data_IF_732795022216
#
_entry.id   IF_732795022216
#
_cell.length_a   1.000
_cell.length_b   1.000
_cell.length_c   1.000
_cell.angle_alpha   90.00
_cell.angle_beta   90.00
_cell.angle_gamma   90.00
#
_symmetry.space_group_name_H-M   'P 1'
#
loop_
_entity.id
_entity.type
_entity.pdbx_description
1 polymer ?
#
# COMPACT_ATOMS: atom_id res chain seq x y z
N UNK A 1 -9.15 9.91 -19.23
CA UNK A 1 -8.90 9.22 -20.10
C UNK A 1 -9.67 9.12 -21.79
N UNK A 2 -9.04 8.89 -22.51
CA UNK A 2 -9.78 8.51 -23.87
C UNK A 2 -9.36 7.05 -24.20
N UNK A 3 -10.46 6.87 -25.30
CA UNK A 3 -10.35 5.46 -26.06
C UNK A 3 -9.30 5.13 -26.01
N UNK A 4 -8.41 6.04 -26.89
CA UNK A 4 -7.32 5.38 -27.46
C UNK A 4 -6.08 5.43 -26.22
N UNK A 5 -5.87 6.03 -25.22
CA UNK A 5 -5.57 5.65 -24.34
C UNK A 5 -5.55 4.26 -23.54
N UNK A 6 -6.56 3.95 -23.44
CA UNK A 6 -7.19 2.44 -22.57
C UNK A 6 -6.56 1.54 -23.43
N UNK A 7 -6.89 1.37 -24.98
CA UNK A 7 -6.05 0.54 -25.98
C UNK A 7 -5.09 0.56 -26.51
N UNK A 8 -4.33 1.67 -25.78
CA UNK A 8 -2.32 1.71 -25.76
C UNK A 8 -1.84 0.95 -24.49
N UNK A 9 -2.55 0.97 -23.18
CA UNK A 9 -2.70 0.59 -21.77
C UNK A 9 -2.57 -1.18 -21.97
N UNK A 10 -3.88 -1.52 -23.12
CA UNK A 10 -4.11 -3.14 -22.88
C UNK A 10 -2.89 -3.57 -23.84
N UNK A 11 -2.76 -2.75 -25.31
CA UNK A 11 -1.31 -3.46 -26.07
C UNK A 11 -0.35 -3.55 -25.07
N UNK A 12 0.08 -2.10 -24.84
CA UNK A 12 1.50 -2.89 -23.82
C UNK A 12 1.19 -3.21 -22.56
N UNK A 13 0.37 -3.87 -21.96
CA UNK A 13 0.10 -4.73 -21.10
C UNK A 13 0.47 -6.51 -21.85
N UNK A 14 -0.40 -6.58 -23.16
CA UNK A 14 -0.04 -7.53 -23.75
C UNK A 14 1.34 -7.81 -24.10
N UNK A 15 1.69 -6.48 -25.17
CA UNK A 15 3.18 -6.90 -25.13
C UNK A 15 4.16 -7.32 -24.37
N UNK A 16 4.26 -6.69 -23.22
CA UNK A 16 4.64 -6.69 -21.72
C UNK A 16 4.90 -8.19 -21.36
N UNK A 17 3.77 -8.47 -20.89
CA UNK A 17 3.38 -9.74 -20.30
C UNK A 17 3.90 -11.36 -21.07
N UNK A 18 3.86 -10.74 -22.54
CA UNK A 18 4.90 -11.72 -23.61
C UNK A 18 6.29 -11.68 -23.87
N UNK A 19 6.67 -10.55 -23.78
CA UNK A 19 7.90 -10.16 -23.60
C UNK A 19 8.81 -10.81 -22.25
N UNK A 20 8.75 -10.63 -21.09
CA UNK A 20 9.08 -11.27 -19.80
C UNK A 20 8.36 -13.03 -19.95
N UNK A 21 7.58 -13.47 -20.69
CA UNK A 21 7.76 -14.88 -20.94
C UNK A 21 6.79 -15.13 -19.30
N UNK A 22 5.83 -14.22 -18.87
CA UNK A 22 5.09 -14.43 -17.70
C UNK A 22 4.19 -15.51 -17.78
N UNK A 23 4.61 -16.54 -16.94
CA UNK A 23 3.12 -17.47 -17.11
C UNK A 23 1.56 -17.46 -16.40
N UNK A 24 0.83 -16.55 -16.53
CA UNK A 24 0.05 -16.30 -15.57
C UNK A 24 -1.29 -17.29 -15.83
N UNK A 25 -1.54 -18.01 -14.76
CA UNK A 25 -3.08 -18.59 -15.33
C UNK A 25 -3.94 -17.39 -15.53
N UNK A 26 -5.16 -18.06 -16.84
CA UNK A 26 -5.83 -16.47 -17.37
C UNK A 26 -6.58 -15.92 -16.25
N UNK A 27 -6.90 -16.59 -14.75
CA UNK A 27 -7.85 -15.74 -14.19
C UNK A 27 -6.89 -14.51 -13.56
N UNK A 28 -5.36 -15.10 -12.71
CA UNK A 28 -5.07 -14.21 -12.38
C UNK A 28 -4.10 -13.03 -13.25
N UNK A 29 -4.05 -13.36 -14.92
CA UNK A 29 -4.00 -12.35 -15.74
C UNK A 29 -4.72 -11.22 -15.99
N UNK A 30 -6.00 -11.70 -15.94
CA UNK A 30 -7.52 -11.24 -15.76
C UNK A 30 -6.93 -10.01 -15.24
N UNK A 31 -6.61 -10.43 -13.55
CA UNK A 31 -6.66 -9.55 -12.66
C UNK A 31 -6.04 -8.27 -12.46
N UNK A 32 -4.33 -9.12 -12.81
CA UNK A 32 -3.25 -8.16 -13.07
C UNK A 32 -3.83 -6.47 -14.04
N UNK A 33 -4.64 -7.41 -15.46
CA UNK A 33 -5.22 -6.41 -16.15
C UNK A 33 -6.03 -5.47 -15.57
N UNK A 34 -6.96 -5.36 -14.65
CA UNK A 34 -7.66 -4.84 -14.39
C UNK A 34 -7.56 -3.87 -13.17
N UNK A 35 -6.20 -4.63 -12.14
CA UNK A 35 -5.41 -4.00 -11.64
C UNK A 35 -4.33 -2.40 -12.28
N UNK A 36 -3.87 -3.47 -13.39
CA UNK A 36 -2.94 -1.66 -13.85
C UNK A 36 -3.76 -1.23 -14.95
N UNK A 37 -4.89 -1.01 -15.30
CA UNK A 37 -6.04 -0.06 -15.33
C UNK A 37 -6.74 0.40 -14.27
N UNK A 38 -6.79 0.35 -13.00
CA UNK A 38 -7.30 1.09 -12.56
C UNK A 38 -6.60 1.75 -11.50
N UNK A 39 -5.45 1.31 -11.75
CA UNK A 39 -4.05 2.69 -11.50
C UNK A 39 -3.70 3.34 -12.89
N UNK A 40 -3.66 2.96 -13.77
CA UNK A 40 -3.26 3.94 -14.72
C UNK A 40 -4.31 4.79 -14.91
N UNK A 41 -5.81 4.18 -14.66
CA UNK A 41 -7.25 5.52 -14.33
C UNK A 41 -7.04 6.26 -13.01
N UNK A 42 -5.84 5.92 -12.69
CA UNK A 42 -5.96 6.60 -10.83
C UNK A 42 -7.51 6.24 -9.99
N UNK A 43 -8.11 5.32 -10.71
CA UNK A 43 -9.29 5.01 -9.91
C UNK A 43 -9.14 4.35 -8.41
N UNK A 44 -7.96 3.49 -8.51
CA UNK A 44 -6.77 3.66 -7.51
C UNK A 44 -5.90 4.05 -6.69
N UNK A 45 -5.23 4.25 -6.19
CA UNK A 45 -3.62 4.42 -5.93
C UNK A 45 -2.55 3.58 -5.55
N UNK A 46 -3.49 2.37 -5.12
CA UNK A 46 -2.55 1.25 -4.31
C UNK A 46 -3.85 -0.08 -4.57
N UNK A 47 -2.97 -1.02 -4.66
CA UNK A 47 -3.46 -2.70 -5.28
C UNK A 47 -2.48 -3.61 -4.18
N UNK A 48 -3.13 -3.82 -3.78
CA UNK A 48 -2.76 -5.42 -2.73
C UNK A 48 -2.64 -6.24 -3.85
N UNK A 49 -1.08 -6.91 -3.60
CA UNK A 49 -1.53 -8.22 -5.18
C UNK A 49 -1.52 -9.62 -4.46
N UNK A 50 -2.31 -10.04 -4.71
CA UNK A 50 -2.67 -11.33 -4.71
C UNK A 50 -2.71 -12.20 -6.49
N UNK A 51 -1.86 -12.20 -7.38
CA UNK A 51 -1.79 -13.09 -8.51
C UNK A 51 -1.71 -14.57 -8.55
N UNK A 52 -0.85 -15.00 -7.19
CA UNK A 52 -0.01 -15.84 -7.02
C UNK A 52 1.35 -15.92 -7.18
N UNK A 53 2.22 -16.98 -6.28
CA UNK A 53 3.72 -16.70 -6.60
C UNK A 53 4.39 -16.72 -5.24
N UNK A 54 4.91 -16.94 -5.48
CA UNK A 54 6.42 -17.14 -3.85
C UNK A 54 7.17 -15.34 -4.18
N UNK A 55 7.52 -14.82 -3.31
CA UNK A 55 8.41 -13.98 -2.74
C UNK A 55 9.87 -14.59 -3.34
N UNK A 56 11.01 -13.85 -3.79
CA UNK A 56 11.21 -12.75 -4.49
C UNK A 56 10.66 -13.03 -5.80
N UNK A 57 10.20 -14.28 -6.14
CA UNK A 57 10.08 -14.32 -7.68
C UNK A 57 8.53 -13.46 -8.29
N UNK A 58 7.60 -13.20 -7.65
CA UNK A 58 6.73 -12.18 -8.06
C UNK A 58 6.71 -10.89 -7.64
N UNK A 59 7.91 -10.39 -6.97
CA UNK A 59 8.72 -8.67 -7.34
C UNK A 59 9.25 -9.39 -8.43
N UNK A 60 10.05 -9.77 -8.69
CA UNK A 60 11.05 -9.63 -9.57
C UNK A 60 10.24 -9.83 -11.20
N UNK A 61 9.19 -10.63 -11.46
CA UNK A 61 7.92 -10.41 -12.11
C UNK A 61 7.28 -9.07 -12.46
N UNK A 62 7.18 -8.62 -11.21
CA UNK A 62 6.09 -7.59 -11.33
C UNK A 62 7.63 -5.97 -11.89
N UNK A 63 8.33 -6.06 -11.40
CA UNK A 63 9.16 -5.18 -11.54
C UNK A 63 9.63 -5.39 -13.41
N UNK A 64 9.62 -6.47 -13.39
CA UNK A 64 10.20 -6.83 -14.99
C UNK A 64 9.16 -6.28 -16.05
N UNK A 65 7.74 -6.40 -15.43
CA UNK A 65 6.73 -5.96 -16.56
C UNK A 65 6.60 -4.53 -15.93
N UNK A 66 6.54 -4.03 -15.18
CA UNK A 66 6.66 -2.59 -15.09
C UNK A 66 7.71 -1.85 -16.47
N UNK A 67 8.69 -2.55 -16.02
CA UNK A 67 10.22 -1.75 -16.86
C UNK A 67 9.87 -1.73 -17.99
N UNK A 68 9.40 -3.00 -18.85
CA UNK A 68 8.71 -3.06 -20.54
C UNK A 68 7.75 -1.94 -20.56
N UNK A 69 6.57 -2.17 -19.30
CA UNK A 69 6.07 -1.26 -19.98
C UNK A 69 6.36 0.67 -20.19
N UNK A 70 6.77 0.66 -18.85
CA UNK A 70 7.56 2.05 -19.25
C UNK A 70 8.48 1.99 -19.88
N UNK A 71 8.98 1.34 -20.71
CA UNK A 71 10.01 1.38 -22.22
C UNK A 71 9.38 1.87 -23.19
N UNK A 72 7.47 0.72 -23.38
CA UNK A 72 6.89 1.21 -24.63
C UNK A 72 5.83 2.14 -24.25
N UNK A 73 5.68 3.06 -23.04
CA UNK A 73 4.65 3.93 -22.84
C UNK A 73 5.17 4.63 -21.56
N UNK A 74 4.40 6.25 -21.73
CA UNK A 74 4.86 7.14 -20.61
C UNK A 74 3.65 7.20 -19.75
N UNK A 75 2.27 6.43 -20.25
CA UNK A 75 0.80 6.08 -18.93
C UNK A 75 1.45 5.28 -18.06
N UNK A 76 2.91 4.73 -17.88
CA UNK A 76 3.25 3.54 -17.02
C UNK A 76 4.28 4.26 -16.05
N UNK A 77 4.49 5.52 -16.52
CA UNK A 77 5.83 6.23 -16.00
C UNK A 77 5.74 6.69 -13.86
N UNK A 78 4.84 6.38 -13.86
CA UNK A 78 4.03 6.72 -12.56
C UNK A 78 4.13 5.38 -11.54
N UNK A 79 4.07 4.21 -12.59
CA UNK A 79 4.03 2.89 -11.72
C UNK A 79 4.75 2.55 -10.98
N UNK A 80 4.53 1.65 -9.86
CA UNK A 80 5.67 1.20 -8.99
C UNK A 80 5.10 -0.27 -8.34
N UNK A 81 6.22 -0.51 -7.98
CA UNK A 81 5.92 -2.11 -6.82
C UNK A 81 6.86 -1.53 -5.69
N UNK A 82 5.70 -1.66 -4.80
CA UNK A 82 6.01 -1.41 -3.67
C UNK A 82 5.96 -2.73 -2.75
N UNK A 83 6.53 -2.79 -1.39
CA UNK A 83 6.66 -3.96 -0.73
C UNK A 83 6.91 -3.56 0.83
N UNK A 84 6.22 -4.26 1.81
CA UNK A 84 6.11 -4.07 3.35
C UNK A 84 5.92 -5.42 3.62
N UNK A 85 7.09 -5.56 4.66
CA UNK A 85 7.03 -6.88 5.55
C UNK A 85 6.89 -7.89 4.01
N UNK A 86 5.70 -9.16 4.00
CA UNK A 86 5.48 -9.96 3.32
C UNK A 86 4.22 -9.55 1.91
N UNK A 87 4.18 -8.41 2.31
CA UNK A 87 2.98 -7.81 1.43
C UNK A 87 3.78 -7.31 0.63
N UNK A 88 3.24 -7.18 -1.38
CA UNK A 88 3.64 -7.28 -1.95
C UNK A 88 2.15 -5.85 -2.91
N UNK A 89 2.21 -4.92 -3.30
CA UNK A 89 1.65 -3.82 -3.73
C UNK A 89 1.74 -3.18 -4.94
N UNK A 90 1.31 -2.88 -6.15
CA UNK A 90 0.91 -1.93 -7.62
C UNK A 90 0.94 -0.90 -6.84
N UNK A 91 1.33 0.06 -7.21
CA UNK A 91 0.94 1.60 -6.97
C UNK A 91 1.10 2.70 -7.98
N UNK A 92 0.47 3.64 -7.74
CA UNK A 92 0.40 4.83 -8.62
C UNK A 92 1.14 6.14 -7.94
N UNK A 93 1.98 6.52 -8.07
CA UNK A 93 3.06 7.09 -7.42
C UNK A 93 2.92 8.37 -6.66
N UNK A 94 1.77 9.02 -8.17
CA UNK A 94 1.56 10.51 -7.57
C UNK A 94 0.22 10.47 -6.87
N UNK A 95 -0.66 9.43 -7.09
CA UNK A 95 -2.02 9.56 -6.70
C UNK A 95 -1.71 8.64 -5.39
N UNK A 96 -0.88 7.94 -5.42
CA UNK A 96 -0.70 7.44 -4.13
C UNK A 96 -0.51 8.86 -3.18
N UNK A 97 0.30 9.37 -3.43
CA UNK A 97 1.11 10.58 -2.54
C UNK A 97 0.21 11.75 -2.40
N UNK A 98 -0.68 12.11 -3.19
CA UNK A 98 -2.10 12.80 -3.05
C UNK A 98 -2.78 12.38 -1.91
N UNK A 99 -2.88 11.10 -2.17
CA UNK A 99 -4.21 10.64 -1.06
C UNK A 99 -3.11 10.27 0.47
N UNK A 100 -2.50 10.19 0.58
CA UNK A 100 -1.21 10.00 1.84
C UNK A 100 -1.96 11.83 2.23
N UNK A 101 -1.35 12.55 1.39
CA UNK A 101 -1.55 14.41 2.04
C UNK A 101 -3.28 14.71 2.48
N UNK A 102 -3.91 14.36 1.65
CA UNK A 102 -5.68 14.66 1.73
C UNK A 102 -5.96 14.06 2.94
N UNK A 103 -5.39 12.09 3.55
CA UNK A 103 -5.73 11.50 4.22
C UNK A 103 -5.14 12.46 6.08
N UNK A 104 -4.13 12.61 5.85
CA UNK A 104 -3.21 13.75 6.56
C UNK A 104 -3.87 15.18 7.21
N UNK A 105 -4.43 15.59 6.24
CA UNK A 105 -5.54 16.55 6.31
C UNK A 105 -6.78 16.77 6.41
N UNK A 106 -7.04 15.07 6.92
CA UNK A 106 -8.83 14.87 7.18
C UNK A 106 -9.58 15.49 6.32
N UNK A 107 -9.40 15.59 4.71
CA UNK A 107 -10.40 15.46 3.99
C UNK A 107 -10.86 14.22 3.38
N UNK A 108 -10.19 13.59 3.90
CA UNK A 108 -10.64 12.17 3.55
C UNK A 108 -11.69 11.90 5.12
N UNK A 109 -12.67 11.37 4.77
CA UNK A 109 -13.42 10.63 6.53
C UNK A 109 -13.32 9.34 5.95
N UNK A 110 -12.74 8.88 6.90
CA UNK A 110 -12.23 7.66 7.94
C UNK A 110 -13.13 7.23 8.91
N UNK A 111 -13.73 6.24 9.26
CA UNK A 111 -14.11 5.33 10.29
C UNK A 111 -13.62 4.59 10.95
N UNK A 112 -13.29 4.95 12.21
CA UNK A 112 -12.24 3.87 13.09
C UNK A 112 -12.84 2.93 14.06
N UNK A 113 -12.36 1.64 13.59
CA UNK A 113 -13.24 1.16 14.83
C UNK A 113 -12.00 0.57 15.89
N UNK A 114 -12.56 0.55 17.13
CA UNK A 114 -11.28 0.06 18.32
C UNK A 114 -11.66 -1.61 18.65
N UNK A 115 -10.58 -2.21 17.72
CA UNK A 115 -11.10 -4.09 18.11
C UNK A 115 -10.15 -4.37 19.19
N UNK A 116 -9.73 -3.53 20.19
CA UNK A 116 -9.57 -3.32 21.41
C UNK A 116 -10.20 -3.60 22.48
N UNK A 117 -11.36 -3.02 22.75
CA UNK A 117 -12.70 -2.76 22.88
C UNK A 117 -13.25 -4.09 22.82
N UNK A 118 -14.12 -4.57 23.94
CA UNK A 118 -15.16 -5.49 23.89
C UNK A 118 -16.25 -4.72 24.87
N UNK A 119 -17.48 -4.75 24.03
CA UNK A 119 -17.62 -4.70 22.46
C UNK A 119 -16.70 -3.88 21.76
N UNK A 120 -16.13 -4.15 20.36
CA UNK A 120 -15.68 -3.18 19.23
C UNK A 120 -16.24 -2.11 19.47
N UNK A 121 -15.98 -0.32 19.27
CA UNK A 121 -16.36 0.87 19.65
C UNK A 121 -16.05 1.56 17.94
N UNK A 122 -16.78 2.10 17.41
CA UNK A 122 -15.82 3.48 16.59
C UNK A 122 -15.43 4.33 17.70
N UNK A 123 -14.42 4.82 16.87
CA UNK A 123 -13.98 5.86 17.70
C UNK A 123 -14.06 7.28 16.77
N UNK A 124 -14.32 8.57 17.41
CA UNK A 124 -14.10 9.59 17.05
C UNK A 124 -13.57 10.39 17.23
N UNK A 125 -12.37 10.46 17.79
CA UNK A 125 -11.90 10.90 18.09
C UNK A 125 -10.52 10.13 18.30
N UNK A 126 -9.46 10.38 17.19
CA UNK A 126 -8.04 9.52 17.03
C UNK A 126 -7.16 9.57 18.68
N UNK A 127 -6.84 10.78 19.20
CA UNK A 127 -6.25 11.33 20.34
C UNK A 127 -6.34 10.14 21.28
N UNK A 128 -7.11 9.28 21.69
CA UNK A 128 -7.58 8.70 22.52
C UNK A 128 -7.16 7.22 22.21
N UNK A 129 -6.50 6.76 21.33
CA UNK A 129 -6.16 5.45 20.94
C UNK A 129 -4.39 5.12 20.59
N UNK A 130 -3.97 4.55 21.24
CA UNK A 130 -2.24 4.19 20.93
C UNK A 130 -2.44 3.79 19.39
N UNK A 131 -3.29 2.80 19.34
CA UNK A 131 -3.11 2.22 17.34
C UNK A 131 -3.30 3.19 16.70
N UNK A 132 -4.16 4.26 17.12
CA UNK A 132 -4.55 5.46 16.40
C UNK A 132 -3.49 6.44 16.27
N UNK A 133 -2.54 6.83 16.84
CA UNK A 133 -1.30 7.50 16.90
C UNK A 133 -0.04 6.67 16.75
N UNK A 134 -0.22 5.32 16.22
CA UNK A 134 0.82 4.23 15.86
C UNK A 134 0.13 4.22 13.89
N UNK A 135 -0.72 5.02 13.76
CA UNK A 135 -0.97 4.65 12.73
C UNK A 135 -0.55 6.11 11.69
N UNK A 136 -0.81 7.07 12.73
CA UNK A 136 -0.82 8.76 12.32
C UNK A 136 0.72 8.58 12.38
N UNK A 137 1.82 8.29 12.97
CA UNK A 137 3.25 7.71 12.80
C UNK A 137 3.65 7.28 11.51
N UNK A 138 2.78 5.74 11.17
CA UNK A 138 2.60 5.71 9.52
C UNK A 138 2.57 6.45 8.53
N UNK A 139 1.04 7.36 8.79
CA UNK A 139 0.77 8.18 7.50
C UNK A 139 2.03 9.30 7.45
N UNK A 140 2.78 9.77 8.37
CA UNK A 140 3.63 10.61 8.33
C UNK A 140 5.03 10.59 7.88
N UNK A 141 5.38 8.94 8.26
CA UNK A 141 5.99 8.22 7.64
C UNK A 141 6.25 8.02 5.96
N UNK A 142 5.16 7.80 5.73
CA UNK A 142 4.38 7.39 4.32
C UNK A 142 4.56 9.11 3.44
N UNK A 143 4.24 9.97 4.27
CA UNK A 143 4.24 11.59 3.48
C UNK A 143 5.60 11.79 3.28
N UNK A 144 6.76 11.30 3.64
CA UNK A 144 8.09 12.02 3.96
C UNK A 144 8.66 11.11 2.92
N UNK A 145 8.47 9.38 2.53
CA UNK A 145 8.62 9.22 1.41
C UNK A 145 7.81 9.33 0.23
N UNK A 146 7.31 9.73 0.19
CA UNK A 146 6.15 10.19 -0.92
C UNK A 146 6.22 11.72 -1.19
N UNK A 147 6.83 12.32 -0.58
CA UNK A 147 7.14 13.67 -1.11
C UNK A 147 7.53 14.01 -2.40
N UNK A 148 6.73 14.86 -2.92
CA UNK A 148 6.75 15.78 -4.42
C UNK A 148 8.46 15.67 -5.20
N UNK A 149 9.26 15.71 -4.36
CA UNK A 149 10.62 16.08 -4.63
C UNK A 149 11.51 15.01 -5.04
N UNK A 150 10.94 13.81 -4.74
CA UNK A 150 11.27 12.05 -4.37
C UNK A 150 11.52 11.50 -5.80
N UNK A 151 11.81 12.05 -6.82
CA UNK A 151 12.14 12.05 -8.31
C UNK A 151 13.55 11.30 -8.39
N UNK A 152 14.61 11.96 -7.63
CA UNK A 152 15.87 11.96 -7.65
C UNK A 152 16.56 11.81 -6.02
N UNK A 153 16.15 12.05 -5.09
CA UNK A 153 16.62 11.42 -3.60
C UNK A 153 16.05 10.38 -3.14
N UNK A 154 17.47 9.25 -2.95
CA UNK A 154 16.89 8.12 -2.41
C UNK A 154 17.06 8.51 -0.75
N UNK A 155 15.51 7.90 -0.60
CA UNK A 155 14.96 8.16 0.60
C UNK A 155 15.64 7.66 1.99
N UNK A 156 16.73 7.10 1.75
CA UNK A 156 17.48 6.51 2.94
C UNK A 156 18.24 6.98 3.36
N UNK A 157 18.99 7.89 2.74
CA UNK A 157 20.39 8.68 3.16
C UNK A 157 19.99 9.79 4.16
N UNK A 158 18.83 10.17 4.15
CA UNK A 158 18.43 11.47 4.92
C UNK A 158 18.09 10.88 6.60
N UNK A 159 17.92 9.82 6.83
CA UNK A 159 18.10 9.26 8.24
C UNK A 159 19.49 8.85 8.80
N UNK A 160 20.67 10.05 8.85
CA UNK A 160 21.42 10.02 9.80
C UNK A 160 20.71 10.00 11.53
N UNK A 161 20.79 8.79 11.74
CA UNK A 161 20.37 8.56 13.18
C UNK A 161 21.90 8.40 13.89
N UNK A 162 21.98 9.02 14.57
CA UNK A 162 23.89 9.24 15.16
C UNK A 162 23.54 7.83 16.25
N UNK A 163 23.91 6.75 15.78
CA UNK A 163 24.08 5.70 17.00
C UNK A 163 25.60 5.25 17.02
N UNK A 164 26.20 6.23 17.12
CA UNK A 164 27.88 5.87 17.87
C UNK A 164 27.84 5.46 19.04
N UNK A 165 28.10 3.42 18.88
CA UNK A 165 28.86 3.45 20.26
C UNK A 165 29.18 1.40 20.13
N UNK A 166 30.24 1.19 19.33
CA UNK A 166 31.34 0.60 19.46
C UNK A 166 30.99 -0.73 18.80
N UNK A 167 32.08 -1.32 18.45
CA UNK A 167 33.08 -2.43 17.93
C UNK A 167 32.20 -3.45 17.04
N UNK A 168 32.79 -3.54 16.09
CA UNK A 168 33.44 -4.81 15.46
C UNK A 168 32.56 -5.83 14.78
N UNK A 169 32.38 -6.45 13.70
CA UNK A 169 32.67 -7.20 13.04
C UNK A 169 31.96 -7.19 11.07
N UNK A 170 33.31 -7.14 10.35
CA UNK A 170 32.76 -7.51 8.82
C UNK A 170 31.21 -7.94 8.81
N UNK A 171 30.98 -7.69 7.35
CA UNK A 171 30.55 -8.36 6.03
C UNK A 171 29.84 -7.07 5.04
N UNK A 172 30.05 -7.49 3.94
CA UNK A 172 29.84 -7.21 2.55
C UNK A 172 29.54 -5.63 2.51
N UNK A 173 30.00 -5.28 0.92
CA UNK A 173 29.68 -4.71 -0.22
C UNK A 173 28.67 -4.08 -0.59
N UNK A 174 28.36 -2.28 -0.85
CA UNK A 174 27.37 -1.71 -0.84
C UNK A 174 26.43 -1.72 -1.97
N UNK A 175 24.77 -2.64 -1.86
CA UNK A 175 24.56 -3.22 -2.33
C UNK A 175 23.75 -1.91 -3.87
N UNK A 176 24.30 -2.43 -4.72
CA UNK A 176 23.60 -1.88 -6.04
C UNK A 176 21.98 -1.04 -6.07
N UNK A 177 22.41 0.40 -6.29
CA UNK A 177 21.41 1.31 -6.94
C UNK A 177 19.61 0.32 -7.26
N UNK A 178 18.97 1.24 -6.31
CA UNK A 178 17.32 1.05 -6.10
C UNK A 178 17.00 1.07 -7.53
N UNK A 179 16.25 0.08 -8.48
CA UNK A 179 15.49 0.25 -9.32
C UNK A 179 14.93 1.08 -9.35
N UNK A 180 14.66 2.05 -10.16
CA UNK A 180 13.17 3.12 -9.77
C UNK A 180 11.68 2.41 -10.09
N UNK A 181 11.86 1.32 -10.45
CA UNK A 181 10.52 0.65 -10.14
C UNK A 181 10.06 -0.23 -9.16
N UNK A 182 10.77 -0.19 -8.14
CA UNK A 182 10.76 -0.73 -6.54
C UNK A 182 10.59 -0.04 -5.27
N UNK A 183 9.82 0.21 -4.65
CA UNK A 183 9.91 0.80 -3.31
C UNK A 183 9.85 -0.46 -2.01
N UNK A 184 10.59 -0.47 -1.25
CA UNK A 184 10.53 -1.08 0.03
C UNK A 184 10.37 -0.46 1.24
N UNK A 185 9.42 -0.68 1.41
CA UNK A 185 8.72 0.52 3.43
C UNK A 185 8.69 -0.96 4.19
N UNK A 186 9.71 -2.15 4.55
CA UNK A 186 9.18 -3.18 5.32
C UNK A 186 10.01 -2.86 7.03
N UNK A 187 10.88 -1.71 6.72
CA UNK A 187 10.87 -1.27 7.97
C UNK A 187 10.20 0.04 8.52
N UNK A 188 9.60 0.53 7.99
CA UNK A 188 8.21 1.45 8.05
C UNK A 188 8.06 1.06 8.76
N UNK A 189 7.34 -0.46 8.80
CA UNK A 189 6.09 -0.93 10.19
C UNK A 189 7.08 -1.12 11.44
N UNK A 190 8.43 -1.79 11.07
CA UNK A 190 9.41 -1.63 12.62
C UNK A 190 9.78 -0.29 13.35
N UNK A 191 9.03 0.78 12.71
CA UNK A 191 9.42 2.34 13.82
C UNK A 191 7.84 2.27 14.36
N UNK A 192 6.82 2.11 13.02
CA UNK A 192 5.39 2.68 13.66
C UNK A 192 4.36 1.74 14.35
N UNK A 193 4.85 0.49 14.60
CA UNK A 193 3.91 -0.35 15.71
C UNK A 193 2.64 -0.46 15.08
N UNK A 194 2.52 0.08 13.86
CA UNK A 194 1.12 -0.30 13.71
C UNK A 194 1.18 -1.30 12.98
N UNK A 195 0.02 -2.71 12.78
CA UNK A 195 -0.08 -3.53 12.14
C UNK A 195 -0.74 -3.58 11.02
N UNK A 196 -0.51 -4.40 10.37
CA UNK A 196 -0.91 -5.11 8.87
C UNK A 196 -2.08 -4.86 8.31
N UNK A 197 -2.85 -5.29 8.81
CA UNK A 197 -4.59 -4.97 9.05
C UNK A 197 -4.94 -3.87 8.45
N UNK A 198 -4.29 -2.49 9.86
CA UNK A 198 -4.48 -1.62 10.15
C UNK A 198 -4.39 -0.71 8.38
N UNK A 199 -2.88 -0.87 8.81
CA UNK A 199 -2.24 -0.26 7.64
C UNK A 199 -3.32 -0.60 6.11
N UNK A 200 -3.49 -1.62 5.79
CA UNK A 200 -4.16 -1.79 5.00
C UNK A 200 -5.41 -1.38 4.72
N UNK A 201 -5.91 -1.43 5.66
CA UNK A 201 -7.51 -0.65 6.07
C UNK A 201 -7.18 0.74 5.06
N UNK A 202 -6.64 1.45 6.06
CA UNK A 202 -5.85 2.89 5.35
C UNK A 202 -5.14 2.99 3.89
N UNK A 203 -4.29 1.80 3.50
CA UNK A 203 -3.30 2.35 2.17
C UNK A 203 -4.87 1.71 1.23
N UNK A 204 -5.47 0.56 1.26
CA UNK A 204 -6.39 0.44 0.08
C UNK A 204 -7.46 1.36 0.03
N UNK A 205 -7.52 2.30 0.59
CA UNK A 205 -8.63 3.09 0.81
C UNK A 205 -10.28 2.79 1.20
N UNK A 206 -9.86 1.57 2.43
CA UNK A 206 -11.51 1.09 2.74
C UNK A 206 -12.09 2.50 4.01
N UNK A 207 -13.62 2.42 3.60
CA UNK A 207 -13.94 3.82 4.54
C UNK A 207 -13.86 3.32 6.08
N UNK A 208 -13.72 1.61 6.46
CA UNK A 208 -13.57 1.96 7.77
C UNK A 208 -12.49 0.73 7.82
N UNK A 209 -11.38 1.43 8.86
CA UNK A 209 -10.40 1.21 9.76
C UNK A 209 -10.41 0.46 11.02
N UNK A 210 -10.21 -0.69 10.59
CA UNK A 210 -9.62 -1.70 12.02
C UNK A 210 -8.24 -1.12 12.87
N UNK A 211 -8.53 -0.81 13.99
CA UNK A 211 -7.52 -0.66 15.01
C UNK A 211 -7.11 -0.88 16.55
N UNK A 212 -6.19 -1.82 16.31
CA UNK A 212 -5.51 -2.78 17.36
C UNK A 212 -3.66 -2.58 17.38
N UNK A 213 -3.57 -2.46 18.54
CA UNK A 213 -1.68 -2.93 18.42
C UNK A 213 -1.37 -4.14 18.44
N UNK A 214 -0.38 -4.68 18.22
CA UNK A 214 0.54 -6.13 18.11
C UNK A 214 0.32 -6.87 19.27
N UNK A 215 0.01 -6.43 20.25
CA UNK A 215 -0.12 -7.15 21.77
C UNK A 215 -1.46 -7.22 21.73
N UNK A 216 -2.54 -6.68 20.98
CA UNK A 216 -3.83 -6.80 21.55
C UNK A 216 -4.48 -7.87 20.26
N UNK A 217 -3.46 -8.71 19.44
CA UNK A 217 -4.15 -9.18 17.96
C UNK A 217 -5.13 -10.19 18.61
N UNK A 218 -4.87 -11.19 19.48
CA UNK A 218 -5.67 -12.44 19.58
C UNK A 218 -6.90 -12.02 20.20
N UNK A 219 -7.37 -10.83 21.19
CA UNK A 219 -8.21 -9.91 21.05
C UNK A 219 -9.06 -9.42 20.08
N UNK A 220 -8.56 -8.84 18.88
CA UNK A 220 -9.06 -8.01 18.02
C UNK A 220 -9.87 -9.05 17.08
N UNK A 221 -8.69 -10.11 17.03
CA UNK A 221 -9.17 -11.71 16.14
C UNK A 221 -10.20 -12.29 16.90
N UNK A 222 -10.73 -11.98 18.14
CA UNK A 222 -11.96 -12.50 18.67
C UNK A 222 -13.02 -11.90 18.64
N UNK A 223 -12.88 -10.56 18.68
CA UNK A 223 -14.20 -9.58 18.46
C UNK A 223 -14.38 -9.42 17.19
N UNK A 224 -13.76 -10.11 16.08
CA UNK A 224 -13.85 -9.87 14.36
C UNK A 224 -14.79 -11.40 14.75
N UNK A 225 -14.60 -12.22 15.19
CA UNK A 225 -14.41 -13.49 14.83
C UNK A 225 -16.30 -13.78 15.97
N UNK A 226 -16.48 -13.00 16.86
CA UNK A 226 -17.74 -13.47 18.03
C UNK A 226 -18.94 -12.12 18.04
N UNK A 227 -17.71 -10.43 17.70
CA UNK A 227 -18.88 -9.53 17.96
C UNK A 227 -19.40 -8.74 16.79
N UNK A 228 -21.06 -8.76 16.61
CA UNK A 228 -21.26 -7.77 15.46
C UNK A 228 -20.86 -6.19 15.66
N UNK A 229 -19.97 -5.92 14.73
CA UNK A 229 -19.39 -4.35 14.95
C UNK A 229 -20.35 -3.08 14.63
N UNK A 230 -21.50 -3.53 14.19
CA UNK A 230 -22.51 -2.46 13.76
C UNK A 230 -22.50 -1.26 13.10
N UNK A 231 -21.49 -1.16 12.36
CA UNK A 231 -20.85 0.03 11.39
C UNK A 231 -21.91 0.74 11.39
N UNK A 232 -23.02 -0.05 10.00
CA UNK A 232 -23.88 1.04 9.83
C UNK A 232 -25.45 0.60 10.24
N UNK A 233 -26.54 1.74 9.84
CA UNK A 233 -28.16 1.32 10.04
C UNK A 233 -27.94 1.14 9.08
N UNK A 234 -29.15 0.45 8.28
CA UNK A 234 -29.75 0.84 6.97
C UNK A 234 -31.53 0.87 7.55
N UNK A 235 -31.85 2.62 6.86
CA UNK A 235 -33.11 2.81 7.34
C UNK A 235 -34.32 2.82 5.72
N UNK A 236 -35.46 1.90 6.00
CA UNK A 236 -36.22 1.93 4.92
C UNK A 236 -37.19 2.63 4.89
N UNK A 237 -37.32 4.07 4.41
CA UNK A 237 -38.36 4.48 4.20
C UNK A 237 -39.36 4.21 3.29
N UNK A 238 -40.72 3.83 3.49
CA UNK A 238 -41.77 3.91 2.21
C UNK A 238 -42.50 5.22 2.53
N UNK A 239 -42.51 6.09 1.59
CA UNK A 239 -43.61 6.89 1.16
C UNK A 239 -44.93 6.39 0.72
N UNK A 240 -45.89 6.91 1.72
CA UNK A 240 -46.91 6.52 1.65
C UNK A 240 -47.77 8.01 0.63
#
# INVERSE_FOLDING_TARGET
>A
MEVGELEEILRVFESSISQIKWRLKHPSKRRLETDVLALCTETRPVIMVDYGGKMPELQERLCAFLKHCKQESSIFEHLRVMIIEDMIYLIHFRALADFIKSSLKLEIEMLFVDLEKDPPKMITQVEKSSAALELLSAQKLFASVFSADGLNSDPLQNHGIDLTANAGSSLSEPVTSTSSELIDLSCCLQISQVTVPTLNGWLLGYPVVYLFGKEHIDRAIYNLSTKSLHIFQIFICRYV
#
